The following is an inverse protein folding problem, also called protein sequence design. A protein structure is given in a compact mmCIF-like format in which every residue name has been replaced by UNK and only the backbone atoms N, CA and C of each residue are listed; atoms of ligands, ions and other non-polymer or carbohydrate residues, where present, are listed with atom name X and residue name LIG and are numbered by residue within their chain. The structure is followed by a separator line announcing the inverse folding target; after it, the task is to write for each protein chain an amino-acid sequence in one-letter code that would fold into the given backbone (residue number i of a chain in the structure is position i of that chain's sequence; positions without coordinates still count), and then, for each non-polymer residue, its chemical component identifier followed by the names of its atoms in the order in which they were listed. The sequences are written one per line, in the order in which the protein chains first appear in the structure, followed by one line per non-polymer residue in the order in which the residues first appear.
data_IF_757074348154
#
_entry.id   IF_757074348154
#
_cell.length_a   1.000
_cell.length_b   1.000
_cell.length_c   1.000
_cell.angle_alpha   90.00
_cell.angle_beta   90.00
_cell.angle_gamma   90.00
#
_symmetry.space_group_name_H-M   'P 1'
#
loop_
_entity.id
_entity.type
_entity.pdbx_description
1 polymer ?
#
# COMPACT_ATOMS: atom_id res chain seq x y z
N UNK A 1 -6.28 -1.38 -14.12
CA UNK A 1 -6.17 -2.04 -12.95
C UNK A 1 -4.66 -1.69 -12.54
N UNK A 2 -3.94 -0.89 -11.66
CA UNK A 2 -2.57 -1.15 -11.14
C UNK A 2 -2.77 -2.53 -9.71
N UNK A 3 -1.59 -3.21 -9.43
CA UNK A 3 -0.86 -3.44 -8.65
C UNK A 3 -0.15 -2.88 -7.84
N UNK A 4 0.13 -2.36 -6.48
CA UNK A 4 1.15 -1.22 -6.10
C UNK A 4 2.10 -2.37 -5.08
N UNK A 5 2.82 -2.36 -5.11
CA UNK A 5 4.27 -2.64 -4.23
C UNK A 5 4.99 -2.34 -3.13
N UNK A 6 4.95 -1.96 -2.64
CA UNK A 6 5.89 -0.91 -1.35
C UNK A 6 6.58 -1.80 -0.30
N UNK A 7 7.84 -1.12 -1.30
CA UNK A 7 9.06 -2.34 -0.29
C UNK A 7 8.96 -1.98 1.48
N UNK A 8 9.51 -3.36 2.13
CA UNK A 8 10.15 -3.02 3.39
C UNK A 8 11.31 -2.19 3.36
N UNK A 9 11.79 -1.27 4.59
CA UNK A 9 12.85 -0.53 4.61
C UNK A 9 13.95 -1.15 4.10
N UNK A 10 14.74 -0.91 3.31
CA UNK A 10 16.04 -1.44 3.31
C UNK A 10 16.32 -2.24 2.10
N UNK A 11 14.96 -2.73 1.13
CA UNK A 11 14.92 -4.02 0.15
C UNK A 11 14.62 -2.91 -0.83
N UNK A 12 15.30 -3.12 -1.78
CA UNK A 12 15.37 -2.66 -3.35
C UNK A 12 14.26 -3.28 -4.20
N UNK A 13 12.87 -3.42 -4.10
CA UNK A 13 12.73 -4.43 -4.43
C UNK A 13 12.12 -4.41 -6.17
N UNK A 14 12.50 -3.61 -7.20
CA UNK A 14 12.82 -3.35 -8.68
C UNK A 14 14.20 -4.02 -8.48
N UNK A 15 15.07 -4.51 -8.52
CA UNK A 15 16.33 -5.15 -8.43
C UNK A 15 16.14 -6.94 -7.84
N UNK A 16 15.52 -6.53 -7.06
CA UNK A 16 15.23 -8.20 -6.35
C UNK A 16 14.45 -9.09 -7.23
N UNK A 17 13.40 -8.45 -7.78
CA UNK A 17 12.47 -8.92 -8.08
C UNK A 17 12.35 -9.11 -10.12
N UNK A 18 13.85 -8.52 -10.70
CA UNK A 18 14.10 -8.59 -12.08
C UNK A 18 15.35 -9.62 -11.89
N UNK A 19 15.55 -9.54 -10.51
CA UNK A 19 17.05 -10.43 -10.84
C UNK A 19 16.65 -12.27 -10.33
N UNK A 20 15.60 -12.24 -9.94
CA UNK A 20 14.91 -13.47 -9.60
C UNK A 20 14.27 -13.93 -10.93
N UNK A 21 14.92 -15.24 -11.41
CA UNK A 21 14.08 -15.60 -12.52
C UNK A 21 12.55 -16.39 -12.19
N UNK A 22 12.29 -16.86 -11.01
CA UNK A 22 10.83 -16.57 -10.79
C UNK A 22 9.93 -15.86 -10.64
N UNK A 23 10.23 -14.80 -10.08
CA UNK A 23 9.72 -13.35 -10.25
C UNK A 23 9.57 -12.85 -11.56
N UNK A 24 10.62 -13.17 -12.58
CA UNK A 24 10.47 -12.27 -13.68
C UNK A 24 10.03 -12.92 -14.66
N UNK A 25 9.38 -14.74 -14.54
CA UNK A 25 8.74 -15.43 -15.63
C UNK A 25 7.29 -14.81 -14.44
N UNK A 26 6.98 -14.38 -13.49
CA UNK A 26 5.59 -13.47 -13.27
C UNK A 26 5.39 -12.57 -14.11
N UNK A 27 6.33 -11.53 -13.57
CA UNK A 27 6.01 -9.89 -14.04
C UNK A 27 6.44 -9.73 -15.37
N UNK A 28 7.78 -10.22 -16.23
CA UNK A 28 7.65 -9.73 -17.53
C UNK A 28 6.93 -9.45 -18.42
N UNK A 29 5.89 -9.75 -18.66
CA UNK A 29 4.50 -9.65 -19.33
C UNK A 29 4.00 -8.34 -18.63
N UNK A 30 4.19 -7.78 -18.02
CA UNK A 30 3.45 -6.78 -17.97
C UNK A 30 4.31 -5.17 -17.24
N UNK A 31 3.67 -4.10 -17.88
CA UNK A 31 4.06 -2.85 -17.79
C UNK A 31 4.57 -2.66 -16.16
N UNK A 32 5.56 -2.18 -16.06
CA UNK A 32 5.64 -1.95 -14.50
C UNK A 32 6.67 -0.66 -14.17
N UNK A 33 6.62 0.05 -13.42
CA UNK A 33 7.50 1.09 -13.07
C UNK A 33 7.89 1.11 -11.53
N UNK A 34 9.03 1.55 -11.62
CA UNK A 34 10.06 1.82 -10.31
C UNK A 34 9.85 3.16 -9.50
N UNK A 35 9.34 3.15 -8.32
CA UNK A 35 9.08 4.19 -7.77
C UNK A 35 10.17 4.49 -6.82
N UNK A 36 11.17 3.78 -7.17
CA UNK A 36 12.44 4.44 -5.72
C UNK A 36 11.53 3.24 -4.50
N UNK A 37 10.72 3.44 -3.79
CA UNK A 37 9.90 2.81 -2.66
C UNK A 37 9.24 1.60 -2.64
N UNK A 38 8.85 1.47 -3.94
CA UNK A 38 8.65 0.40 -4.39
C UNK A 38 8.14 -0.15 -5.67
N UNK A 39 7.43 -0.59 -6.56
CA UNK A 39 7.03 -1.42 -7.77
C UNK A 39 5.11 -1.50 -8.47
N UNK A 40 5.06 -0.77 -9.31
CA UNK A 40 3.70 -0.55 -9.83
C UNK A 40 3.22 -0.91 -10.87
N UNK A 41 2.62 -2.26 -11.19
CA UNK A 41 2.42 -2.76 -12.28
C UNK A 41 0.97 -2.64 -12.59
N UNK A 42 0.93 -2.57 -14.18
CA UNK A 42 -0.10 -2.09 -14.67
C UNK A 42 -1.43 -3.85 -15.42
N UNK A 43 -1.98 -3.70 -14.86
CA UNK A 43 -2.64 -5.23 -15.25
C UNK A 43 -4.50 -4.98 -16.06
N UNK A 44 -4.77 -5.92 -16.53
CA UNK A 44 -6.07 -5.62 -17.18
C UNK A 44 -7.15 -5.54 -16.61
N UNK A 45 -7.35 -6.38 -15.02
CA UNK A 45 -8.22 -6.07 -14.18
C UNK A 45 -8.07 -6.91 -13.02
N UNK A 46 -9.08 -7.14 -12.16
CA UNK A 46 -8.92 -7.46 -11.01
C UNK A 46 -8.71 -8.41 -10.67
N UNK A 47 -9.13 -9.71 -11.76
CA UNK A 47 -9.09 -10.80 -12.07
C UNK A 47 -7.03 -11.12 -12.05
N UNK A 48 -6.78 -10.32 -13.08
CA UNK A 48 -5.19 -10.47 -13.36
C UNK A 48 -4.36 -9.71 -12.22
N UNK A 49 -4.63 -9.13 -11.51
CA UNK A 49 -4.06 -8.38 -10.65
C UNK A 49 -4.02 -9.54 -9.89
N UNK A 50 -5.39 -9.98 -9.00
CA UNK A 50 -5.14 -11.19 -8.03
C UNK A 50 -4.59 -12.22 -8.36
N UNK A 51 -4.27 -12.58 -9.67
CA UNK A 51 -3.74 -13.46 -10.16
C UNK A 51 -2.17 -13.29 -9.79
N UNK A 52 -1.40 -12.24 -10.37
CA UNK A 52 -0.18 -11.48 -10.33
C UNK A 52 -0.10 -11.72 -8.77
N UNK A 53 -0.45 -10.96 -7.96
CA UNK A 53 0.05 -11.00 -6.45
C UNK A 53 -0.21 -12.47 -5.85
N UNK A 54 -1.28 -13.92 -6.17
CA UNK A 54 -0.87 -14.54 -5.92
C UNK A 54 0.38 -15.11 -6.84
N UNK A 55 0.85 -15.30 -8.10
CA UNK A 55 2.07 -15.38 -8.70
C UNK A 55 3.43 -15.08 -7.70
N UNK A 56 3.37 -13.97 -7.38
CA UNK A 56 4.56 -13.43 -6.19
C UNK A 56 4.58 -13.34 -4.72
N UNK A 57 3.14 -14.08 -4.22
CA UNK A 57 2.94 -14.16 -3.24
C UNK A 57 4.13 -14.34 -1.78
N UNK A 58 4.98 -15.33 -2.58
CA UNK A 58 6.39 -15.46 -1.99
C UNK A 58 7.02 -13.73 -1.61
N UNK A 59 7.56 -13.48 -2.59
CA UNK A 59 8.18 -12.14 -2.83
C UNK A 59 7.07 -10.91 -1.87
N UNK A 60 5.99 -10.90 -2.11
CA UNK A 60 5.22 -10.01 -1.27
C UNK A 60 5.40 -10.30 0.10
N UNK A 61 4.91 -11.52 0.63
CA UNK A 61 5.10 -11.81 1.98
C UNK A 61 6.59 -11.44 2.54
N UNK A 62 7.87 -11.51 1.81
CA UNK A 62 9.18 -11.36 2.32
C UNK A 62 9.64 -10.29 2.26
N UNK A 63 9.06 -9.50 1.35
CA UNK A 63 9.83 -8.42 0.97
C UNK A 63 8.99 -7.18 0.82
N UNK A 64 7.64 -7.12 0.88
CA UNK A 64 6.44 -6.05 0.59
C UNK A 64 5.87 -5.53 2.12
N UNK A 65 6.13 -4.32 2.80
CA UNK A 65 5.26 -3.98 3.59
C UNK A 65 3.89 -3.40 3.02
N UNK A 66 3.16 -3.29 2.11
CA UNK A 66 1.88 -3.12 1.55
C UNK A 66 1.72 -3.60 0.30
N UNK A 67 1.11 -4.31 -0.24
CA UNK A 67 0.55 -3.65 -1.08
C UNK A 67 -0.77 -3.82 -1.48
N UNK A 68 -1.36 -3.14 -2.48
CA UNK A 68 -2.29 -2.26 -2.81
C UNK A 68 -3.26 -2.51 -4.02
N UNK A 69 -4.10 -2.23 -4.78
CA UNK A 69 -4.91 -2.21 -5.59
C UNK A 69 -5.58 -1.11 -6.11
N UNK A 70 -5.61 0.11 -7.23
CA UNK A 70 -6.13 0.65 -7.70
C UNK A 70 -6.77 0.46 -9.10
N UNK A 71 -7.60 1.21 -8.96
CA UNK A 71 -8.66 1.40 -10.30
C UNK A 71 -7.92 1.48 -11.82
N UNK A 72 -8.91 1.61 -12.97
CA UNK A 72 -7.92 2.10 -13.75
C UNK A 72 -8.94 3.25 -14.01
N UNK A 73 -8.48 4.48 -14.79
CA UNK A 73 -9.20 5.56 -15.10
C UNK A 73 -8.33 6.82 -14.24
N UNK A 74 -6.98 7.22 -13.65
CA UNK A 74 -6.51 8.06 -13.23
C UNK A 74 -7.01 8.04 -11.59
N UNK A 75 -7.80 7.82 -10.98
CA UNK A 75 -8.59 7.94 -9.93
C UNK A 75 -7.18 7.57 -8.87
N UNK A 76 -6.97 8.85 -7.72
CA UNK A 76 -5.97 8.47 -7.31
C UNK A 76 -6.44 7.49 -5.82
N UNK A 77 -7.10 6.23 -6.12
CA UNK A 77 -7.96 5.68 -4.74
C UNK A 77 -7.59 4.58 -4.80
N UNK A 78 -6.76 3.84 -3.93
CA UNK A 78 -6.27 2.10 -3.51
C UNK A 78 -7.32 1.58 -3.09
N UNK A 79 -7.20 0.16 -2.85
CA UNK A 79 -8.02 -0.69 -2.27
C UNK A 79 -7.15 -1.74 -1.22
N UNK A 80 -7.26 -1.97 -0.14
CA UNK A 80 -6.43 -3.39 0.42
C UNK A 80 -6.77 -4.45 -0.34
N UNK A 81 -6.02 -5.46 -0.17
CA UNK A 81 -6.28 -6.61 -0.86
C UNK A 81 -7.30 -7.52 -0.02
N UNK A 82 -7.69 -7.29 1.32
CA UNK A 82 -8.94 -8.37 1.94
C UNK A 82 -9.94 -7.33 0.92
N UNK A 83 -10.23 -6.63 1.04
CA UNK A 83 -11.14 -5.46 0.48
C UNK A 83 -11.89 -5.46 -0.70
N UNK A 84 -10.62 -5.92 -1.47
CA UNK A 84 -10.91 -6.38 -2.89
C UNK A 84 -10.99 -7.97 -2.98
N UNK A 85 -10.44 -8.74 -2.24
CA UNK A 85 -11.16 -9.72 -2.52
C UNK A 85 -12.45 -9.87 -2.17
N UNK A 86 -12.97 -9.44 -1.05
CA UNK A 86 -14.36 -9.75 -0.82
C UNK A 86 -15.18 -9.02 -1.43
N UNK A 87 -14.87 -7.85 -2.16
CA UNK A 87 -15.91 -7.52 -2.95
C UNK A 87 -15.52 -8.29 -4.63
N UNK A 88 -14.64 -8.73 -4.59
CA UNK A 88 -14.37 -9.50 -6.27
C UNK A 88 -15.60 -11.01 -6.12
N UNK A 89 -15.76 -11.26 -4.45
CA UNK A 89 -16.01 -12.43 -4.63
C UNK A 89 -18.00 -11.94 -4.63
N UNK A 90 -18.50 -10.69 -4.09
CA UNK A 90 -19.61 -10.88 -4.09
C UNK A 90 -20.16 -9.77 -5.25
N UNK A 91 -18.96 -9.72 -6.51
CA UNK A 91 -19.16 -8.98 -7.63
C UNK A 91 -19.57 -7.55 -6.98
N UNK A 92 -19.33 -6.86 -6.21
CA UNK A 92 -19.37 -5.58 -6.46
C UNK A 92 -18.15 -4.98 -6.55
N UNK A 93 -18.07 -3.55 -6.83
CA UNK A 93 -16.76 -2.79 -7.32
C UNK A 93 -16.58 -1.94 -5.93
N UNK A 94 -14.66 -2.69 -6.01
CA UNK A 94 -14.07 -2.33 -4.59
C UNK A 94 -13.81 -1.20 -4.70
N UNK A 95 -13.77 -0.12 -5.37
CA UNK A 95 -13.35 1.36 -5.37
C UNK A 95 -14.68 2.16 -5.30
N UNK A 96 -15.60 1.87 -4.94
CA UNK A 96 -16.89 2.98 -4.82
C UNK A 96 -16.48 3.99 -3.35
N UNK A 97 -16.42 5.31 -4.43
CA UNK A 97 -16.03 6.22 -3.58
C UNK A 97 -16.65 6.90 -2.70
N UNK A 98 -17.59 6.08 -2.41
CA UNK A 98 -18.80 6.87 -1.03
C UNK A 98 -18.52 5.10 -0.06
N UNK A 99 -17.89 4.94 0.26
CA UNK A 99 -16.97 4.08 0.91
C UNK A 99 -16.88 4.53 2.02
N UNK A 100 -16.84 3.99 3.11
CA UNK A 100 -16.63 4.71 4.69
C UNK A 100 -15.56 4.60 5.45
N UNK A 101 -15.01 3.13 5.04
CA UNK A 101 -13.56 2.92 5.64
C UNK A 101 -12.05 3.32 4.92
N UNK A 102 -11.91 4.51 4.97
CA UNK A 102 -10.84 5.01 4.15
C UNK A 102 -9.72 5.35 5.46
N UNK A 103 -8.42 4.83 4.86
CA UNK A 103 -7.17 4.97 5.50
C UNK A 103 -6.07 5.83 4.70
N UNK A 104 -5.15 6.58 5.52
CA UNK A 104 -3.75 7.42 4.40
C UNK A 104 -3.13 6.66 4.87
N UNK A 105 -2.28 5.88 3.79
CA UNK A 105 -0.70 5.88 4.22
C UNK A 105 -0.01 6.44 3.78
N UNK A 106 1.08 6.87 4.32
CA UNK A 106 1.92 7.77 4.19
C UNK A 106 3.89 7.34 4.18
N UNK A 107 3.94 7.62 3.33
CA UNK A 107 5.79 7.20 3.21
C UNK A 107 6.10 8.44 3.35
N UNK A 108 7.28 8.52 4.33
CA UNK A 108 8.31 9.46 4.86
C UNK A 108 9.71 9.06 4.38
N UNK A 109 10.38 9.81 4.74
CA UNK A 109 12.02 9.54 4.80
C UNK A 109 12.35 9.46 6.13
N UNK A 110 11.60 9.11 6.82
CA UNK A 110 11.93 8.40 8.22
C UNK A 110 12.64 7.12 8.51
N UNK A 111 13.71 6.88 8.97
CA UNK A 111 14.17 5.57 9.23
C UNK A 111 13.61 4.67 9.92
N UNK A 112 13.43 5.52 11.01
CA UNK A 112 12.49 4.78 11.96
C UNK A 112 10.34 4.66 12.04
N UNK A 113 10.55 5.53 11.25
CA UNK A 113 8.68 5.79 11.00
C UNK A 113 8.67 5.78 8.92
N UNK A 114 9.15 4.60 8.25
CA UNK A 114 9.09 4.77 7.15
C UNK A 114 7.44 4.80 5.92
N UNK A 115 6.81 4.60 7.35
CA UNK A 115 5.34 4.12 6.88
C UNK A 115 4.16 4.76 8.17
N UNK A 116 3.48 5.73 7.54
CA UNK A 116 2.60 6.15 8.51
C UNK A 116 1.07 5.83 8.53
N UNK A 117 0.21 4.95 8.26
CA UNK A 117 -1.48 4.96 8.25
C UNK A 117 -1.99 5.07 9.07
N UNK A 118 -3.24 6.07 8.98
CA UNK A 118 -4.06 6.63 9.78
C UNK A 118 -5.37 6.42 9.20
N UNK A 119 -6.10 6.63 10.08
CA UNK A 119 -7.78 6.67 9.85
C UNK A 119 -7.53 7.88 8.99
N UNK A 120 -8.88 8.39 7.87
CA UNK A 120 -8.90 9.26 7.38
C UNK A 120 -8.85 10.61 8.13
N UNK A 121 -9.97 10.40 8.81
CA UNK A 121 -10.15 11.37 10.05
C UNK A 121 -9.57 12.03 10.83
N UNK A 122 -8.33 11.08 11.28
CA UNK A 122 -7.29 11.93 11.94
C UNK A 122 -5.91 12.11 11.05
N UNK A 123 -5.92 12.32 9.80
CA UNK A 123 -4.93 12.71 9.24
C UNK A 123 -4.43 14.52 9.29
N UNK A 124 -5.61 14.82 9.34
CA UNK A 124 -5.67 16.26 9.22
C UNK A 124 -4.76 17.19 10.68
N UNK A 125 -5.12 16.43 11.58
CA UNK A 125 -4.85 16.74 12.89
C UNK A 125 -2.96 16.19 12.77
N UNK A 126 -2.65 15.44 12.13
CA UNK A 126 -1.47 14.51 12.09
C UNK A 126 -0.33 15.33 11.40
N UNK A 127 -1.24 15.42 10.44
CA UNK A 127 -0.22 16.19 9.04
C UNK A 127 0.38 17.63 9.88
N UNK A 128 0.02 18.17 11.02
CA UNK A 128 0.69 19.33 11.87
C UNK A 128 1.83 18.36 12.61
N UNK A 129 1.50 17.16 12.77
CA UNK A 129 2.76 17.18 13.56
C UNK A 129 3.82 15.72 13.05
N UNK A 130 3.71 15.88 11.71
CA UNK A 130 4.59 14.74 11.15
C UNK A 130 5.87 16.25 10.84
N UNK A 131 6.85 15.62 11.47
CA UNK A 131 8.28 16.53 11.15
C UNK A 131 8.76 15.73 9.84
N UNK A 132 8.73 14.89 9.32
CA UNK A 132 8.97 14.20 8.37
C UNK A 132 9.24 14.87 7.14
N UNK A 133 9.89 14.34 6.11
CA UNK A 133 9.55 14.86 4.92
C UNK A 133 8.54 13.62 4.13
N UNK A 134 7.97 13.89 3.33
CA UNK A 134 6.77 13.21 3.14
C UNK A 134 6.85 12.87 1.84
N UNK A 135 7.21 11.43 1.12
CA UNK A 135 7.70 10.91 -0.54
C UNK A 135 6.06 11.06 -0.96
N UNK A 136 5.08 10.02 -0.02
CA UNK A 136 4.19 9.93 -0.99
C UNK A 136 2.64 9.91 -0.26
N UNK A 137 1.77 9.81 -0.25
CA UNK A 137 0.55 9.61 0.47
C UNK A 137 -0.16 8.99 -0.76
N UNK A 138 -1.09 8.04 0.09
CA UNK A 138 -1.93 6.93 -1.02
C UNK A 138 -3.62 6.97 -0.28
N UNK A 139 -4.42 7.50 -0.50
CA UNK A 139 -5.47 7.13 0.20
C UNK A 139 -6.29 5.51 -0.30
N UNK A 140 -6.64 5.06 0.25
CA UNK A 140 -6.89 3.28 0.59
C UNK A 140 -8.23 3.53 1.54
N UNK A 141 -8.76 2.43 0.55
CA UNK A 141 -10.35 2.10 1.06
C UNK A 141 -9.95 0.71 2.05
N UNK A 142 -10.24 0.28 2.73
CA UNK A 142 -10.30 -0.65 3.71
C UNK A 142 -11.77 -1.17 4.40
N UNK A 143 -11.18 -2.50 4.45
CA UNK A 143 -12.45 -3.20 5.14
C UNK A 143 -12.75 -2.70 6.69
N UNK A 144 -14.10 -2.74 7.09
CA UNK A 144 -14.24 -2.06 8.37
C UNK A 144 -13.56 -2.76 9.60
N UNK A 145 -13.20 -3.84 8.99
CA UNK A 145 -11.79 -4.75 10.52
C UNK A 145 -10.65 -3.95 10.66
N UNK A 146 -10.13 -4.04 9.06
CA UNK A 146 -8.94 -3.61 8.65
C UNK A 146 -8.80 -1.62 9.55
N UNK A 147 -9.95 -1.16 9.44
CA UNK A 147 -9.94 0.33 9.87
C UNK A 147 -9.87 0.57 11.20
N UNK A 148 -11.07 -0.50 11.89
CA UNK A 148 -10.77 -0.79 13.69
C UNK A 148 -9.58 -1.06 14.32
N UNK A 149 -8.76 -1.83 13.40
CA UNK A 149 -7.87 -2.20 13.98
C UNK A 149 -6.97 -1.19 13.96
N UNK A 150 -6.49 -0.49 12.55
CA UNK A 150 -5.87 0.93 13.09
C UNK A 150 -5.19 1.24 14.34
N UNK A 151 -4.08 1.25 14.23
CA UNK A 151 -3.41 1.24 16.01
C UNK A 151 -2.58 3.12 15.68
N UNK A 152 -3.13 3.73 16.60
CA UNK A 152 -3.14 4.81 16.90
C UNK A 152 -1.23 4.91 17.12
N UNK A 153 -0.43 4.60 17.96
CA UNK A 153 0.76 4.17 17.85
C UNK A 153 1.99 3.83 16.32
N UNK A 154 1.03 3.68 15.62
CA UNK A 154 1.37 4.03 14.26
C UNK A 154 1.49 5.21 13.54
N UNK A 155 1.51 5.84 14.41
CA UNK A 155 1.85 7.95 14.47
C UNK A 155 2.90 7.89 14.81
N UNK A 156 3.88 8.40 13.68
CA UNK A 156 5.19 9.16 14.42
C UNK A 156 5.27 10.30 15.80
N UNK A 157 4.51 11.18 15.54
CA UNK A 157 4.20 12.10 16.86
C UNK A 157 3.85 11.26 17.73
N UNK A 158 3.85 9.81 18.37
CA UNK A 158 3.98 9.48 19.05
C UNK A 158 5.54 9.01 19.99
N UNK A 159 6.05 9.38 19.53
CA UNK A 159 7.47 9.31 19.61
C UNK A 159 7.83 9.48 21.10
N UNK A 160 8.35 8.97 22.17
CA UNK A 160 8.58 9.20 23.30
C UNK A 160 9.17 10.26 23.59
N UNK A 161 8.58 10.80 23.85
CA UNK A 161 8.99 11.32 24.46
C UNK A 161 9.82 11.57 25.07
N UNK A 162 10.27 11.56 24.76
CA UNK A 162 10.98 11.45 25.43
C UNK A 162 11.44 11.92 26.47
N UNK A 163 11.01 12.05 26.33
CA UNK A 163 11.08 12.10 27.22
C UNK A 163 11.67 12.49 27.94
N UNK A 164 11.29 12.45 27.93
CA UNK A 164 12.13 12.47 28.36
C UNK A 164 12.32 12.41 29.58
N UNK A 165 12.51 12.62 29.25
CA UNK A 165 12.91 13.23 29.80
C UNK A 165 13.41 13.41 30.40
#
# INVERSE_FOLDING_TARGET
MDLLLLAKPGVHLYSLLHNSDTAWQAIRFYEHVNLGYGVQFSVSGCVSALALASDIRYYIRRYVAYHLFRAEHGKQIYATPALVSSRYLKHTDPFNDAWDYRLILTITESVDYPFVCTREKTIDSRKEELEYNIQAEYKILSTQKEWEDIIIYNLPAKQPETDGQ
#
